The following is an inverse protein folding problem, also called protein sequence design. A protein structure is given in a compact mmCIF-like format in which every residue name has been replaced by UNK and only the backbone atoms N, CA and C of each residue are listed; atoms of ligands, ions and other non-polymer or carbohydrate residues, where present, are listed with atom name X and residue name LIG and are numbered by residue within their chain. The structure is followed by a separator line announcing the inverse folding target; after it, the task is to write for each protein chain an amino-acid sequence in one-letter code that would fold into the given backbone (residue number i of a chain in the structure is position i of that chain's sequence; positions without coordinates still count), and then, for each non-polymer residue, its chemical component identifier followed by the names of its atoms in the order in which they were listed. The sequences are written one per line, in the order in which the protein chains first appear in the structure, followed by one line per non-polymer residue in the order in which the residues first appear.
data_IF_993266828773
#
_entry.id   IF_993266828773
#
_cell.length_a   1.000
_cell.length_b   1.000
_cell.length_c   1.000
_cell.angle_alpha   90.00
_cell.angle_beta   90.00
_cell.angle_gamma   90.00
#
_symmetry.space_group_name_H-M   'P 1'
#
loop_
_entity.id
_entity.type
_entity.pdbx_description
1 polymer ?
#
# COMPACT_ATOMS: atom_id res chain seq x y z
N UNK A 1 9.10 -15.09 -5.91
CA UNK A 1 10.43 -15.85 -6.17
C UNK A 1 10.15 -15.71 -7.48
N UNK A 2 9.07 -16.55 -8.24
CA UNK A 2 8.97 -16.71 -9.68
C UNK A 2 8.30 -15.43 -9.94
N UNK A 3 7.32 -14.59 -9.20
CA UNK A 3 6.59 -13.28 -10.06
C UNK A 3 8.16 -12.51 -10.61
N UNK A 4 9.05 -12.55 -9.30
CA UNK A 4 10.38 -11.43 -9.64
C UNK A 4 10.72 -12.45 -11.37
N UNK A 5 11.26 -13.37 -11.32
CA UNK A 5 12.00 -14.12 -12.72
C UNK A 5 11.03 -13.63 -13.51
N UNK A 6 9.83 -14.04 -13.77
CA UNK A 6 8.68 -13.74 -14.97
C UNK A 6 9.17 -12.01 -15.10
N UNK A 7 8.93 -11.37 -14.16
CA UNK A 7 9.17 -9.84 -14.17
C UNK A 7 10.30 -9.19 -15.36
N UNK A 8 11.26 -10.26 -14.91
CA UNK A 8 12.68 -9.95 -15.01
C UNK A 8 13.17 -10.59 -16.33
N UNK A 9 12.10 -11.26 -17.04
CA UNK A 9 12.44 -11.89 -18.50
C UNK A 9 11.90 -11.24 -19.53
N UNK A 10 10.40 -10.14 -18.59
CA UNK A 10 9.63 -9.48 -20.11
C UNK A 10 10.63 -8.30 -20.20
N UNK A 11 10.79 -7.72 -21.03
CA UNK A 11 11.59 -6.60 -21.62
C UNK A 11 11.28 -4.95 -21.06
N UNK A 12 9.82 -5.09 -20.92
CA UNK A 12 9.55 -3.43 -20.77
C UNK A 12 9.75 -3.86 -19.20
N UNK A 13 9.16 -4.74 -18.45
CA UNK A 13 8.72 -4.82 -16.85
C UNK A 13 10.39 -4.78 -16.57
N UNK A 14 11.58 -5.48 -16.93
CA UNK A 14 13.13 -5.61 -16.54
C UNK A 14 13.58 -4.12 -16.91
N UNK A 15 13.09 -3.23 -17.90
CA UNK A 15 14.15 -1.99 -18.09
C UNK A 15 13.13 -1.04 -16.96
N UNK A 16 12.22 -1.41 -16.70
CA UNK A 16 11.64 -0.32 -15.63
C UNK A 16 11.69 -0.59 -13.96
N UNK A 17 12.86 -1.95 -13.91
CA UNK A 17 13.08 -2.79 -12.73
C UNK A 17 12.34 -2.42 -11.85
N UNK A 18 10.83 -3.53 -12.55
CA UNK A 18 9.84 -4.04 -11.26
C UNK A 18 10.06 -5.38 -10.74
N UNK A 19 10.27 -5.26 -9.52
CA UNK A 19 10.29 -6.61 -8.42
C UNK A 19 9.36 -6.42 -7.28
N UNK A 20 9.20 -7.43 -6.80
CA UNK A 20 8.66 -7.20 -5.27
C UNK A 20 9.60 -8.00 -4.57
N UNK A 21 9.66 -6.78 -3.42
CA UNK A 21 10.31 -6.60 -2.62
C UNK A 21 10.10 -7.83 -1.32
N UNK A 22 11.24 -8.40 -0.89
CA UNK A 22 10.86 -9.97 -0.44
C UNK A 22 11.69 -9.83 0.66
N UNK A 23 11.84 -10.78 1.91
CA UNK A 23 12.11 -11.12 2.95
C UNK A 23 12.62 -12.65 3.22
N UNK A 24 13.28 -12.84 4.22
CA UNK A 24 13.39 -14.35 4.21
C UNK A 24 12.14 -14.51 5.14
N UNK A 25 11.85 -15.71 5.20
CA UNK A 25 11.21 -16.40 6.36
C UNK A 25 11.32 -17.99 7.08
N UNK A 26 11.63 -18.30 7.86
CA UNK A 26 12.00 -19.90 7.91
C UNK A 26 11.37 -20.29 8.93
N UNK A 27 10.45 -21.63 8.74
CA UNK A 27 9.44 -22.07 9.27
C UNK A 27 10.50 -22.97 10.48
N UNK A 28 9.98 -22.95 11.69
CA UNK A 28 11.01 -23.37 13.12
C UNK A 28 9.86 -24.63 13.35
N UNK A 29 8.29 -24.51 13.60
CA UNK A 29 7.20 -25.29 13.99
C UNK A 29 6.32 -24.60 12.95
N UNK A 30 4.84 -25.68 13.46
CA UNK A 30 3.90 -25.13 12.78
C UNK A 30 3.33 -23.76 13.75
N UNK A 31 3.84 -23.33 14.66
CA UNK A 31 3.05 -22.12 15.58
C UNK A 31 4.68 -20.96 15.54
N UNK A 32 5.41 -21.86 15.05
CA UNK A 32 6.90 -20.69 14.88
C UNK A 32 7.98 -20.67 14.20
N UNK A 33 8.34 -19.65 13.65
CA UNK A 33 9.28 -18.85 12.45
C UNK A 33 10.03 -17.66 12.76
N UNK A 34 11.34 -17.72 12.39
CA UNK A 34 12.04 -16.74 12.16
C UNK A 34 11.96 -15.72 11.11
N UNK A 35 11.77 -14.66 10.76
CA UNK A 35 11.48 -13.58 9.62
C UNK A 35 12.78 -12.78 9.72
N UNK A 36 12.97 -12.91 8.95
CA UNK A 36 14.24 -12.00 8.40
C UNK A 36 14.27 -10.37 8.57
N UNK A 37 14.98 -9.47 9.12
CA UNK A 37 14.57 -8.04 9.27
C UNK A 37 14.81 -7.58 7.79
N UNK A 38 13.97 -6.71 7.69
CA UNK A 38 14.19 -5.67 6.52
C UNK A 38 14.98 -4.78 7.19
N UNK A 39 15.76 -4.07 6.53
CA UNK A 39 16.43 -2.81 6.82
C UNK A 39 15.57 -1.63 6.30
N UNK A 40 16.38 -0.70 7.12
CA UNK A 40 15.67 0.83 6.27
C UNK A 40 14.32 1.16 6.35
N UNK A 41 13.31 -0.14 6.45
CA UNK A 41 12.01 -0.47 6.24
C UNK A 41 11.26 0.34 7.87
N UNK A 42 10.26 1.24 7.78
CA UNK A 42 9.34 1.95 8.66
C UNK A 42 7.77 1.48 8.13
N UNK A 43 6.72 0.98 9.05
CA UNK A 43 5.35 1.01 8.62
C UNK A 43 4.77 2.00 8.10
N UNK A 44 4.03 1.98 7.28
CA UNK A 44 3.05 3.72 6.81
C UNK A 44 2.65 4.03 8.11
N UNK A 45 2.01 3.29 9.22
CA UNK A 45 1.72 3.73 10.44
C UNK A 45 2.19 4.22 11.42
N UNK A 46 3.90 3.69 11.56
CA UNK A 46 5.05 4.70 12.16
C UNK A 46 4.99 5.83 11.48
N UNK A 47 5.57 5.97 10.15
CA UNK A 47 6.07 7.13 9.28
C UNK A 47 4.87 8.33 9.45
N UNK A 48 3.72 7.65 9.40
CA UNK A 48 2.38 8.67 9.35
C UNK A 48 2.51 9.86 10.93
N UNK A 49 2.26 8.56 11.62
CA UNK A 49 2.53 9.14 13.13
C UNK A 49 3.65 10.02 13.53
N UNK A 50 4.59 9.63 13.19
CA UNK A 50 5.75 10.20 13.46
C UNK A 50 6.18 11.91 12.84
N UNK A 51 5.44 11.93 11.27
CA UNK A 51 4.94 12.93 10.72
C UNK A 51 3.73 13.74 11.34
N UNK A 52 2.69 13.61 11.82
CA UNK A 52 1.78 14.48 12.53
C UNK A 52 1.97 14.75 13.71
N UNK A 53 3.16 13.71 14.73
CA UNK A 53 2.73 14.49 15.60
C UNK A 53 4.51 15.62 15.79
N UNK A 54 4.99 15.36 14.90
CA UNK A 54 5.90 16.65 14.31
C UNK A 54 5.63 17.86 14.12
N UNK A 55 4.05 17.57 12.75
CA UNK A 55 3.70 18.41 12.82
C UNK A 55 2.52 18.97 13.23
N UNK A 56 2.02 18.69 14.68
CA UNK A 56 0.84 19.04 15.87
C UNK A 56 -0.08 19.01 15.21
N UNK A 57 -0.40 17.54 14.54
CA UNK A 57 -1.88 17.13 13.82
C UNK A 57 -1.98 15.78 14.85
N UNK A 58 -3.16 15.75 15.10
CA UNK A 58 -4.13 14.61 15.83
C UNK A 58 -3.62 13.41 15.01
N UNK A 59 -3.21 12.38 15.59
CA UNK A 59 -3.29 10.94 14.63
C UNK A 59 -4.54 10.26 14.30
N UNK A 60 -5.53 10.63 15.23
CA UNK A 60 -7.02 10.50 14.94
C UNK A 60 -7.92 11.30 14.03
N UNK A 61 -7.45 12.40 13.56
CA UNK A 61 -8.13 13.33 13.01
C UNK A 61 -9.12 13.21 12.24
N UNK A 62 -9.08 12.16 11.12
CA UNK A 62 -10.17 12.26 10.26
C UNK A 62 -11.32 11.14 11.23
N UNK A 63 -10.60 10.16 11.65
CA UNK A 63 -11.72 9.39 12.74
C UNK A 63 -12.49 10.39 13.61
N UNK A 64 -12.29 11.55 14.66
CA UNK A 64 -12.54 12.35 15.03
C UNK A 64 -13.78 13.23 14.79
N UNK A 65 -13.37 13.82 13.15
CA UNK A 65 -13.91 14.64 12.34
C UNK A 65 -15.75 13.55 12.44
N UNK A 66 -15.65 12.44 11.40
CA UNK A 66 -16.51 11.51 11.32
C UNK A 66 -17.38 11.05 13.00
N UNK A 67 -16.87 11.18 13.95
CA UNK A 67 -17.19 10.80 15.22
C UNK A 67 -17.50 12.03 15.43
N UNK A 68 -17.69 13.51 15.91
CA UNK A 68 -18.22 14.39 15.81
C UNK A 68 -19.30 14.85 15.15
N UNK A 69 -19.52 14.16 13.80
CA UNK A 69 -20.67 14.05 12.53
C UNK A 69 -21.39 13.70 12.94
N UNK A 70 -21.13 11.90 13.41
CA UNK A 70 -22.34 11.03 13.95
C UNK A 70 -21.41 10.33 14.62
N UNK A 71 -21.41 10.47 16.03
CA UNK A 71 -21.26 9.81 17.13
C UNK A 71 -21.03 8.27 16.97
N UNK A 72 -22.54 7.45 16.81
CA UNK A 72 -22.92 6.68 16.50
C UNK A 72 -22.72 5.73 15.03
N UNK A 73 -21.41 5.75 14.42
CA UNK A 73 -21.06 5.76 13.24
C UNK A 73 -20.75 4.38 13.01
N UNK A 74 -20.35 3.43 13.96
CA UNK A 74 -21.02 1.74 13.40
C UNK A 74 -22.40 1.25 13.27
N UNK A 75 -23.27 1.82 13.77
CA UNK A 75 -24.72 1.61 13.14
C UNK A 75 -25.26 2.56 12.10
N UNK A 76 -24.66 3.16 11.94
CA UNK A 76 -25.47 4.33 10.35
C UNK A 76 -25.52 2.83 9.50
N UNK A 77 -26.48 3.11 8.27
CA UNK A 77 -26.74 2.66 6.58
C UNK A 77 -25.24 3.12 6.06
N UNK A 78 -25.44 2.03 5.07
CA UNK A 78 -23.92 2.26 4.38
C UNK A 78 -24.39 3.89 3.25
N UNK A 79 -25.47 4.39 3.14
CA UNK A 79 -25.20 5.69 2.16
C UNK A 79 -25.04 6.62 3.59
N UNK A 80 -25.14 6.90 4.63
CA UNK A 80 -24.94 7.30 5.65
C UNK A 80 -23.80 7.09 6.16
N UNK A 81 -23.05 6.53 6.02
CA UNK A 81 -21.44 6.05 6.73
C UNK A 81 -20.67 6.72 5.23
N UNK A 82 -21.28 6.84 3.84
CA UNK A 82 -20.79 7.13 2.91
C UNK A 82 -20.25 8.88 3.05
N UNK A 83 -21.66 9.00 3.13
CA UNK A 83 -21.59 10.57 3.68
C UNK A 83 -20.48 11.35 4.82
N UNK A 84 -20.71 10.72 5.78
CA UNK A 84 -19.89 11.25 6.72
C UNK A 84 -18.28 10.75 6.48
N UNK A 85 -17.79 10.35 5.69
CA UNK A 85 -16.66 9.92 5.36
C UNK A 85 -16.26 10.55 4.09
N UNK A 86 -16.71 10.95 3.47
CA UNK A 86 -16.80 12.13 2.38
C UNK A 86 -16.43 13.67 3.07
N UNK A 87 -17.31 13.54 4.05
CA UNK A 87 -17.29 14.76 4.98
C UNK A 87 -15.93 15.11 5.55
N UNK A 88 -14.97 13.40 6.43
CA UNK A 88 -13.97 13.52 6.53
C UNK A 88 -12.99 13.74 5.88
N UNK A 89 -13.07 13.40 4.57
CA UNK A 89 -12.49 13.49 3.25
C UNK A 89 -12.09 14.85 3.24
N UNK A 90 -13.22 15.37 3.38
CA UNK A 90 -13.18 17.18 2.78
C UNK A 90 -12.69 18.05 3.67
N UNK A 91 -12.54 17.68 4.96
CA UNK A 91 -12.19 18.49 5.98
C UNK A 91 -10.81 17.98 6.10
N UNK A 92 -10.12 17.03 5.04
CA UNK A 92 -8.80 16.89 5.88
C UNK A 92 -7.43 16.91 4.50
N UNK A 93 -6.61 16.74 4.29
CA UNK A 93 -5.63 17.27 3.05
C UNK A 93 -5.72 15.45 2.34
N UNK A 94 -5.21 14.49 3.40
CA UNK A 94 -4.54 13.56 3.71
C UNK A 94 -3.13 13.46 2.24
N UNK A 95 -2.09 14.22 2.87
CA UNK A 95 -1.32 14.73 1.67
C UNK A 95 0.34 14.08 2.47
N UNK A 96 -0.03 13.65 3.70
CA UNK A 96 1.04 13.36 4.43
C UNK A 96 1.97 12.32 3.72
N UNK A 97 1.90 11.80 3.41
CA UNK A 97 2.89 10.73 2.61
C UNK A 97 3.43 11.41 1.49
N UNK A 98 2.95 12.10 0.94
CA UNK A 98 3.14 12.75 -0.14
C UNK A 98 4.48 13.54 0.61
N UNK A 99 4.36 14.45 0.96
CA UNK A 99 5.21 15.57 2.10
C UNK A 99 5.55 14.97 2.58
N UNK A 100 5.90 13.83 3.97
CA UNK A 100 7.15 12.95 4.06
C UNK A 100 8.22 12.04 2.97
N UNK A 101 7.65 12.10 2.35
CA UNK A 101 8.56 11.30 0.76
C UNK A 101 9.32 12.71 0.19
N UNK A 102 8.54 13.76 0.17
CA UNK A 102 9.42 14.89 -0.25
C UNK A 102 10.76 15.15 0.94
N UNK A 103 9.87 15.57 2.45
CA UNK A 103 11.28 15.64 3.43
C UNK A 103 11.89 14.97 3.74
N UNK A 104 11.82 13.76 3.49
CA UNK A 104 13.39 12.44 3.83
C UNK A 104 13.56 12.41 2.23
N UNK A 105 13.70 13.20 1.84
CA UNK A 105 14.66 12.93 0.56
C UNK A 105 15.71 14.05 0.39
N UNK A 106 17.10 13.53 0.46
CA UNK A 106 17.95 14.49 0.79
C UNK A 106 18.07 15.85 -0.39
N UNK A 107 17.80 15.08 -2.07
CA UNK A 107 17.13 16.40 -3.22
C UNK A 107 16.52 15.98 -3.43
N UNK A 108 15.96 16.52 -4.88
CA UNK A 108 14.64 16.47 -5.70
C UNK A 108 14.88 15.34 -6.61
N UNK A 109 16.29 15.17 -6.88
CA UNK A 109 16.71 13.93 -7.58
C UNK A 109 16.31 12.76 -6.91
N UNK A 110 16.52 12.47 -6.10
CA UNK A 110 16.44 11.08 -5.36
C UNK A 110 14.61 11.31 -5.03
N UNK A 111 13.96 12.47 -4.58
CA UNK A 111 12.86 12.38 -4.09
C UNK A 111 12.08 12.00 -5.39
N UNK A 112 12.44 12.25 -6.80
CA UNK A 112 11.52 12.03 -8.01
C UNK A 112 11.91 9.94 -8.23
N UNK A 113 13.33 9.38 -7.79
CA UNK A 113 13.32 8.42 -7.95
C UNK A 113 12.33 7.38 -7.03
N UNK A 114 12.57 7.73 -5.94
CA UNK A 114 12.11 7.55 -4.67
C UNK A 114 10.93 7.24 -5.14
N UNK A 115 9.95 8.88 -5.49
CA UNK A 115 8.58 8.38 -5.61
C UNK A 115 8.04 7.57 -7.12
N UNK A 116 9.08 7.38 -8.01
CA UNK A 116 8.88 6.40 -9.34
C UNK A 116 9.16 5.27 -8.80
N UNK A 117 9.82 4.48 -7.59
CA UNK A 117 9.76 3.56 -7.18
C UNK A 117 8.51 2.86 -6.33
N UNK A 118 8.24 3.81 -5.75
CA UNK A 118 7.14 3.88 -4.95
C UNK A 118 6.08 3.52 -5.42
N UNK A 119 5.49 4.45 -6.68
CA UNK A 119 4.60 4.15 -7.86
C UNK A 119 4.39 2.94 -7.87
N UNK A 120 5.70 2.48 -8.96
CA UNK A 120 5.67 1.20 -9.41
C UNK A 120 5.91 0.12 -8.50
N UNK A 121 6.04 0.51 -7.14
CA UNK A 121 6.37 -1.08 -6.30
C UNK A 121 4.86 -1.39 -5.73
N UNK A 122 4.09 -0.32 -5.54
CA UNK A 122 3.25 -0.42 -5.37
C UNK A 122 1.71 -1.06 -6.34
N UNK A 123 2.17 -0.67 -7.24
CA UNK A 123 1.37 -0.93 -9.00
C UNK A 123 1.76 -2.65 -8.64
N UNK A 124 2.92 -2.74 -8.48
CA UNK A 124 3.43 -4.42 -8.68
C UNK A 124 2.57 -5.58 -7.47
N UNK A 125 2.80 -5.05 -6.00
CA UNK A 125 1.87 -5.44 -5.47
C UNK A 125 0.24 -5.26 -5.40
N UNK A 126 -0.16 -4.44 -6.24
CA UNK A 126 -1.55 -4.51 -6.14
C UNK A 126 -2.12 -5.46 -7.34
N UNK A 127 -1.38 -5.54 -7.90
CA UNK A 127 -2.03 -6.73 -9.14
C UNK A 127 -1.42 -8.29 -8.40
N UNK A 128 -0.59 -8.18 -8.43
CA UNK A 128 0.52 -9.62 -7.70
C UNK A 128 -0.86 -10.17 -5.85
N UNK A 129 -1.55 -9.07 -5.21
CA UNK A 129 -2.21 -9.13 -3.86
C UNK A 129 -3.46 -9.27 -4.64
N UNK A 130 -3.94 -8.58 -5.27
CA UNK A 130 -5.42 -9.27 -6.31
C UNK A 130 -5.56 -10.78 -6.92
N UNK A 131 -4.24 -10.96 -7.00
CA UNK A 131 -4.19 -12.14 -8.05
C UNK A 131 -4.43 -13.56 -7.03
N UNK A 132 -3.50 -12.81 -5.65
CA UNK A 132 -3.19 -13.55 -4.60
C UNK A 132 -4.74 -14.18 -3.50
N UNK A 133 -5.33 -12.81 -4.14
CA UNK A 133 -6.41 -12.54 -2.93
C UNK A 133 -5.82 -11.78 -1.17
N UNK A 134 -4.83 -11.29 -1.49
CA UNK A 134 -4.19 -10.62 -0.38
C UNK A 134 -4.99 -9.33 0.09
N UNK A 135 -5.55 -9.84 1.45
CA UNK A 135 -6.18 -9.18 2.53
C UNK A 135 -5.52 -8.33 3.33
N UNK A 136 -5.84 -7.95 4.82
CA UNK A 136 -5.17 -7.31 5.51
C UNK A 136 -4.32 -6.02 5.51
N UNK A 137 -4.57 -5.63 4.32
CA UNK A 137 -3.63 -4.24 4.10
C UNK A 137 -3.40 -3.29 5.02
N UNK A 138 -3.74 -3.02 6.18
CA UNK A 138 -3.72 -1.89 6.90
C UNK A 138 -1.90 -1.95 7.52
N UNK A 139 -2.56 -0.57 7.81
CA UNK A 139 -1.23 0.50 7.62
C UNK A 139 0.13 0.35 7.82
N UNK A 140 -0.30 -0.51 9.12
CA UNK A 140 1.11 -1.62 9.68
C UNK A 140 1.50 -2.39 8.87
N UNK A 141 0.76 -3.28 8.17
CA UNK A 141 1.17 -4.33 7.04
C UNK A 141 1.85 -3.70 5.63
N UNK A 142 1.96 -2.75 5.59
CA UNK A 142 2.98 -1.34 4.49
C UNK A 142 3.98 -0.91 5.05
N UNK A 143 5.00 -1.22 4.48
CA UNK A 143 6.39 -0.87 5.25
C UNK A 143 7.18 0.15 3.66
N UNK A 144 7.71 1.43 3.93
CA UNK A 144 8.39 1.60 2.97
C UNK A 144 9.75 1.62 3.24
N UNK A 145 10.10 1.60 2.22
CA UNK A 145 11.87 1.35 2.29
C UNK A 145 12.36 3.00 2.51
N UNK A 146 13.29 3.51 3.64
CA UNK A 146 13.64 5.03 3.03
C UNK A 146 14.24 5.32 2.41
N UNK A 147 15.47 4.80 2.07
CA UNK A 147 16.35 4.45 0.45
C UNK A 147 15.68 4.75 -0.55
N UNK A 148 15.45 3.57 -1.19
CA UNK A 148 14.86 3.23 -2.02
C UNK A 148 13.36 3.49 -2.74
N UNK A 149 12.91 3.68 -1.59
CA UNK A 149 11.32 4.44 -1.68
C UNK A 149 9.80 3.35 -2.00
N UNK A 150 10.66 1.97 -2.04
CA UNK A 150 9.54 1.12 -2.21
C UNK A 150 8.83 0.88 -1.42
N UNK A 151 7.67 0.19 -1.59
CA UNK A 151 6.66 -0.45 -0.72
C UNK A 151 7.01 -1.79 -0.71
N UNK A 152 6.57 -2.43 0.59
CA UNK A 152 6.95 -3.39 1.22
C UNK A 152 5.74 -4.16 1.63
N UNK A 153 5.18 -5.47 1.82
CA UNK A 153 4.19 -5.69 2.33
C UNK A 153 4.14 -6.58 2.45
N UNK A 154 4.23 -6.63 4.60
CA UNK A 154 4.84 -8.10 5.18
C UNK A 154 3.17 -8.71 5.77
N UNK A 155 3.19 -9.45 6.32
CA UNK A 155 2.26 -10.35 7.04
C UNK A 155 1.31 -11.05 6.19
N UNK A 156 1.30 -11.96 5.55
CA UNK A 156 0.62 -12.63 4.48
C UNK A 156 -0.46 -13.80 4.84
N UNK A 157 -0.94 -13.58 6.59
CA UNK A 157 -1.97 -14.40 6.77
C UNK A 157 -2.93 -14.41 6.45
N UNK A 158 -3.76 -13.69 5.30
CA UNK A 158 -4.75 -13.56 5.13
C UNK A 158 -4.88 -13.96 3.63
N UNK A 159 -4.71 -14.73 2.71
CA UNK A 159 -4.34 -14.96 1.15
C UNK A 159 -6.11 -15.68 1.45
N UNK A 160 -5.89 -15.60 0.13
CA UNK A 160 -7.06 -16.32 -0.76
C UNK A 160 -8.59 -15.69 -0.51
N UNK A 161 -8.59 -14.47 -0.08
CA UNK A 161 -9.86 -13.73 0.04
C UNK A 161 -10.41 -14.11 1.20
N UNK A 162 -9.71 -14.66 2.31
CA UNK A 162 -10.21 -15.50 3.90
C UNK A 162 -10.89 -13.99 4.38
N UNK A 163 -10.35 -12.72 4.30
CA UNK A 163 -10.50 -11.28 4.85
C UNK A 163 -11.93 -10.89 4.17
N UNK A 164 -12.22 -11.44 2.86
CA UNK A 164 -13.52 -10.57 2.15
C UNK A 164 -14.81 -11.96 2.75
N UNK A 165 -14.44 -12.72 3.28
CA UNK A 165 -15.45 -13.68 3.88
C UNK A 165 -15.84 -13.98 5.73
N UNK A 166 -14.97 -12.91 5.78
CA UNK A 166 -14.99 -13.26 7.68
C UNK A 166 -16.81 -12.54 7.85
N UNK A 167 -17.17 -12.70 8.79
CA UNK A 167 -18.34 -12.37 9.52
C UNK A 167 -18.10 -10.87 10.09
N UNK A 168 -16.87 -10.33 10.68
CA UNK A 168 -17.30 -9.10 11.17
C UNK A 168 -16.07 -8.22 9.77
N UNK A 169 -16.96 -7.45 9.53
CA UNK A 169 -16.31 -5.99 8.82
C UNK A 169 -15.39 -6.65 7.68
N UNK A 170 -16.30 -7.79 6.80
CA UNK A 170 -16.13 -8.37 5.06
C UNK A 170 -15.41 -7.42 4.45
N UNK A 171 -14.06 -7.50 4.09
CA UNK A 171 -13.20 -6.76 3.22
C UNK A 171 -14.01 -6.69 1.55
N UNK A 172 -14.18 -5.31 1.29
CA UNK A 172 -14.87 -5.01 0.03
C UNK A 172 -13.62 -5.03 -1.53
N UNK A 173 -12.41 -4.73 -0.86
CA UNK A 173 -11.24 -3.94 -1.59
C UNK A 173 -10.86 -4.92 -2.37
N UNK A 174 -10.19 -5.09 -3.51
CA UNK A 174 -8.70 -5.82 -4.59
C UNK A 174 -7.75 -5.79 -3.42
N UNK A 175 -7.37 -5.08 -3.00
CA UNK A 175 -6.38 -3.91 -2.58
C UNK A 175 -6.25 -2.64 -1.88
N UNK A 176 -5.63 -1.96 -1.22
CA UNK A 176 -5.74 -1.04 -0.85
C UNK A 176 -5.05 -0.05 -1.60
N UNK A 177 -5.71 1.10 -2.36
CA UNK A 177 -5.62 2.14 -2.86
C UNK A 177 -6.10 3.13 -2.50
N UNK A 178 -6.22 4.08 -1.30
CA UNK A 178 -6.91 5.25 -0.38
C UNK A 178 -5.89 6.48 -1.36
N UNK A 179 -6.79 7.51 -0.73
CA UNK A 179 -6.03 8.62 -1.38
C UNK A 179 -4.95 9.40 -0.75
N UNK A 180 -4.35 8.72 0.28
CA UNK A 180 -3.31 9.27 0.56
C UNK A 180 -1.75 8.33 -0.28
N UNK A 181 -2.25 7.36 -0.23
CA UNK A 181 -1.37 6.58 -1.17
C UNK A 181 -1.26 7.27 -2.92
N UNK A 182 -2.49 7.62 -3.24
CA UNK A 182 -2.40 8.39 -4.49
C UNK A 182 -1.91 9.66 -4.64
N UNK A 183 -2.46 10.72 -3.48
CA UNK A 183 -1.77 11.23 -3.53
C UNK A 183 -0.15 11.44 -3.36
N UNK A 184 0.28 10.68 -3.25
CA UNK A 184 1.86 10.10 -2.80
C UNK A 184 2.63 9.77 -4.16
N UNK A 185 1.55 9.18 -5.45
CA UNK A 185 2.22 9.61 -6.86
C UNK A 185 2.46 10.75 -7.47
N UNK A 186 2.68 10.37 -8.37
CA UNK A 186 2.69 11.61 -9.69
C UNK A 186 1.48 12.66 -9.74
N UNK A 187 1.28 13.75 -10.04
CA UNK A 187 0.51 14.90 -10.75
C UNK A 187 -0.85 14.04 -11.15
N UNK A 188 -0.48 13.14 -12.14
CA UNK A 188 -1.74 12.85 -12.82
C UNK A 188 -2.24 11.51 -11.67
N UNK A 189 -2.23 11.43 -10.78
CA UNK A 189 -2.66 10.04 -10.06
C UNK A 189 -2.61 8.74 -10.22
N UNK A 190 -3.86 8.04 -10.17
CA UNK A 190 -3.41 6.68 -10.90
C UNK A 190 -3.44 6.57 -12.23
N UNK A 191 -3.68 7.49 -13.73
CA UNK A 191 -3.72 7.41 -14.43
C UNK A 191 -2.23 7.44 -15.21
N UNK A 192 -1.24 7.53 -14.14
CA UNK A 192 0.25 7.75 -14.87
C UNK A 192 1.15 6.36 -14.84
N UNK A 193 1.78 6.36 -14.64
CA UNK A 193 3.06 5.45 -13.90
C UNK A 193 2.28 4.47 -13.13
N UNK A 194 1.28 4.51 -12.24
CA UNK A 194 0.82 3.23 -11.53
C UNK A 194 -0.23 2.45 -12.86
N UNK A 195 -1.02 2.87 -13.41
CA UNK A 195 -1.78 2.25 -14.36
C UNK A 195 -1.63 1.82 -15.57
N UNK A 196 -0.25 1.89 -15.76
CA UNK A 196 0.97 2.04 -16.95
C UNK A 196 1.53 0.55 -16.62
N UNK A 197 1.74 0.93 -15.15
CA UNK A 197 2.53 -0.67 -14.32
C UNK A 197 1.63 -1.92 -14.01
N UNK A 198 0.54 -1.68 -13.66
CA UNK A 198 -0.61 -2.25 -13.34
C UNK A 198 -0.98 -3.25 -14.92
N UNK A 199 -0.92 -2.15 -15.91
CA UNK A 199 -0.82 -3.25 -17.55
C UNK A 199 -0.15 -4.06 -17.78
N UNK A 200 1.08 -3.78 -17.71
CA UNK A 200 2.24 -4.35 -18.04
C UNK A 200 2.16 -5.53 -16.89
N UNK A 201 2.29 -5.21 -15.67
CA UNK A 201 2.49 -6.57 -14.72
C UNK A 201 1.56 -7.59 -15.23
N UNK A 202 0.09 -7.29 -15.17
CA UNK A 202 -1.07 -7.64 -15.19
C UNK A 202 -0.84 -8.52 -16.48
N UNK A 203 -0.48 -7.87 -17.95
CA UNK A 203 -0.22 -8.87 -19.03
C UNK A 203 0.49 -9.85 -18.79
N UNK A 204 1.90 -9.31 -18.26
CA UNK A 204 2.77 -10.74 -17.97
C UNK A 204 2.78 -11.51 -17.07
N UNK A 205 1.73 -11.35 -16.35
CA UNK A 205 1.58 -12.10 -15.30
C UNK A 205 0.16 -13.47 -16.17
N UNK A 206 -0.70 -13.23 -16.78
CA UNK A 206 -1.38 -13.43 -17.40
C UNK A 206 -1.29 -14.56 -18.34
N UNK A 207 -0.08 -13.70 -19.06
CA UNK A 207 0.84 -14.92 -20.34
C UNK A 207 1.23 -15.81 -19.50
N UNK A 208 1.53 -15.43 -18.24
CA UNK A 208 2.62 -17.00 -17.57
C UNK A 208 1.33 -17.64 -16.65
N UNK A 209 0.42 -17.47 -16.83
CA UNK A 209 -0.49 -18.11 -15.96
C UNK A 209 -0.56 -19.83 -15.43
N UNK A 210 -0.05 -20.33 -16.56
CA UNK A 210 -0.08 -21.76 -16.09
C UNK A 210 1.34 -22.34 -15.64
N UNK A 211 1.94 -20.73 -15.18
CA UNK A 211 3.78 -21.15 -14.11
C UNK A 211 2.84 -20.73 -12.96
N UNK A 212 1.29 -19.76 -12.89
CA UNK A 212 1.26 -19.39 -11.74
C UNK A 212 0.10 -19.94 -11.07
#
# INVERSE_FOLDING_TARGET
GLVNTILQNDADTFQRNLAIQRYAVIPLSTNSGLIGWVPHCDTLHTLIRDYREKKKILLNIEHRIMLRMAPDYDHLSLIQKVEVFEHAMDNTHGDDLARLLWLKSPSSEVWFERRTNYTRSLAVMSMVGYILGLGDRHPSNLMLDRMSGKILHIDFGDCFEVAMTREKFPERIPFRLTRMLINAMEVTGIEGTYRRTCESVMSVLHRNKDSL
#
